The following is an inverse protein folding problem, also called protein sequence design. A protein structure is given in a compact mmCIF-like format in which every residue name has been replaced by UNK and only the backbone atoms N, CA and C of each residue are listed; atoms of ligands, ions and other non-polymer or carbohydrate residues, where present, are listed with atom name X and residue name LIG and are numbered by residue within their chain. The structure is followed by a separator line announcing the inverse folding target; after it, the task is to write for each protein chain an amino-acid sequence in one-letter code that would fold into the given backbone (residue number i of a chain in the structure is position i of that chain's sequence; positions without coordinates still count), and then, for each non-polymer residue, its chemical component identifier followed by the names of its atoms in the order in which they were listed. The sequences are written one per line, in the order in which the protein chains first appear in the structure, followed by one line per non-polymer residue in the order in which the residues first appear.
data_IF_685863883077
#
_entry.id   IF_685863883077
#
_cell.length_a   1.000
_cell.length_b   1.000
_cell.length_c   1.000
_cell.angle_alpha   90.00
_cell.angle_beta   90.00
_cell.angle_gamma   90.00
#
_symmetry.space_group_name_H-M   'P 1'
#
loop_
_entity.id
_entity.type
_entity.pdbx_description
1 polymer ?
#
# COMPACT_ATOMS: atom_id res chain seq x y z
N UNK A 1 21.69 -5.97 -7.87
CA UNK A 1 20.95 -6.20 -6.72
C UNK A 1 19.39 -5.55 -7.51
N UNK A 2 18.64 -6.03 -8.04
CA UNK A 2 17.26 -6.39 -8.31
C UNK A 2 15.86 -5.89 -7.40
N UNK A 3 15.34 -4.79 -7.39
CA UNK A 3 14.16 -4.95 -6.45
C UNK A 3 13.28 -5.95 -7.15
N UNK A 4 12.58 -6.49 -6.41
CA UNK A 4 12.02 -7.63 -6.80
C UNK A 4 10.47 -6.95 -6.30
N UNK A 5 10.22 -6.50 -4.87
CA UNK A 5 8.72 -5.83 -4.58
C UNK A 5 9.32 -4.44 -3.24
N UNK A 6 8.72 -3.50 -3.50
CA UNK A 6 8.17 -2.53 -2.33
C UNK A 6 7.53 -2.17 -1.93
N UNK A 7 7.38 -2.32 -0.48
CA UNK A 7 5.74 -1.41 -0.06
C UNK A 7 6.48 0.17 0.85
N UNK A 8 6.22 0.98 0.77
CA UNK A 8 6.04 2.27 1.71
C UNK A 8 4.60 2.86 1.76
N UNK A 9 4.56 2.92 3.55
CA UNK A 9 3.79 3.40 4.24
C UNK A 9 4.24 5.05 4.43
N UNK A 10 3.74 5.81 4.06
CA UNK A 10 3.90 7.33 4.19
C UNK A 10 2.69 8.22 5.04
N UNK A 11 2.87 9.16 5.72
CA UNK A 11 1.88 10.32 6.29
C UNK A 11 1.63 11.29 5.26
N UNK A 12 0.41 12.06 5.33
CA UNK A 12 0.20 13.34 4.09
C UNK A 12 1.30 13.86 4.12
N UNK A 13 2.14 14.32 4.86
CA UNK A 13 3.65 14.94 4.65
C UNK A 13 4.55 14.63 4.35
N UNK A 14 4.54 12.89 3.49
CA UNK A 14 5.48 12.07 3.03
C UNK A 14 6.86 12.20 3.75
N UNK A 15 6.51 11.41 4.97
CA UNK A 15 7.20 10.90 6.22
C UNK A 15 6.90 9.25 5.88
N UNK A 16 7.97 8.72 6.05
CA UNK A 16 7.95 7.40 5.50
C UNK A 16 7.92 6.82 6.68
N UNK A 17 6.71 5.90 7.10
CA UNK A 17 6.13 4.99 8.76
C UNK A 17 6.65 3.82 8.37
N UNK A 18 6.74 3.00 7.49
CA UNK A 18 7.13 1.81 7.19
C UNK A 18 7.55 1.51 5.99
N UNK A 19 8.70 0.67 5.86
CA UNK A 19 9.07 -0.20 4.45
C UNK A 19 9.45 -1.68 4.31
N UNK A 20 8.75 -2.16 3.78
CA UNK A 20 9.11 -3.59 2.99
C UNK A 20 10.32 -3.47 1.66
N UNK A 21 11.12 -4.11 1.61
CA UNK A 21 11.98 -4.46 0.56
C UNK A 21 12.36 -6.03 0.13
N UNK A 22 12.03 -6.33 -0.85
CA UNK A 22 12.34 -7.61 -1.73
C UNK A 22 13.31 -8.04 -2.82
N UNK A 23 14.41 -8.34 -2.21
CA UNK A 23 15.15 -8.40 -3.50
C UNK A 23 15.92 -9.71 -3.96
N UNK A 24 16.49 -9.85 -5.30
CA UNK A 24 16.86 -10.78 -5.93
C UNK A 24 17.84 -11.36 -5.49
N UNK A 25 19.01 -11.03 -4.71
CA UNK A 25 20.05 -11.18 -4.20
C UNK A 25 19.31 -12.47 -3.00
N UNK A 26 18.10 -12.94 -2.99
CA UNK A 26 17.59 -14.03 -1.66
C UNK A 26 17.97 -13.11 -0.28
N UNK A 27 17.85 -11.83 -0.27
CA UNK A 27 17.61 -10.74 0.60
C UNK A 27 16.04 -10.07 1.01
N UNK A 28 15.55 -10.59 2.41
CA UNK A 28 14.24 -10.20 2.41
C UNK A 28 14.70 -8.78 3.36
N UNK A 29 15.01 -7.52 2.91
CA UNK A 29 15.07 -6.35 3.65
C UNK A 29 13.98 -6.24 4.32
N UNK A 30 13.50 -6.26 5.60
CA UNK A 30 12.22 -5.54 6.08
C UNK A 30 12.70 -4.51 6.77
N UNK A 31 12.75 -3.00 6.49
CA UNK A 31 12.88 -1.88 7.61
C UNK A 31 11.63 -0.97 7.98
N UNK A 32 12.03 -1.37 9.39
CA UNK A 32 10.89 -1.24 9.87
C UNK A 32 11.31 0.70 10.27
N UNK A 33 10.94 1.59 9.50
CA UNK A 33 11.55 2.98 9.93
C UNK A 33 10.49 3.53 10.26
N UNK A 34 9.85 3.84 11.67
CA UNK A 34 9.65 5.36 11.68
C UNK A 34 9.79 5.73 13.58
N UNK A 35 10.33 7.20 14.05
CA UNK A 35 10.42 7.64 14.82
C UNK A 35 10.61 7.50 16.56
N UNK A 36 10.05 6.05 16.83
CA UNK A 36 9.78 5.82 18.25
C UNK A 36 10.39 4.54 18.48
N UNK A 37 10.78 3.87 17.16
CA UNK A 37 11.48 2.00 17.45
C UNK A 37 12.32 2.13 15.83
N UNK A 38 13.39 2.67 16.34
CA UNK A 38 14.29 2.36 15.16
C UNK A 38 14.81 0.72 15.31
N UNK A 39 14.04 -0.33 14.12
CA UNK A 39 14.22 -1.94 14.55
C UNK A 39 14.56 -1.70 12.75
N UNK A 40 15.15 -2.05 12.24
CA UNK A 40 15.64 -3.13 10.99
C UNK A 40 15.80 -4.50 11.31
N UNK A 41 15.37 -5.02 10.46
CA UNK A 41 14.82 -6.43 10.35
C UNK A 41 15.57 -6.66 9.04
N UNK A 42 16.59 -8.26 8.75
CA UNK A 42 17.36 -8.37 7.91
C UNK A 42 16.57 -9.70 7.63
N UNK A 43 15.91 -10.38 6.91
CA UNK A 43 15.27 -11.85 6.68
C UNK A 43 16.25 -12.31 5.58
N UNK A 44 16.49 -13.28 5.28
CA UNK A 44 17.14 -14.33 4.36
C UNK A 44 15.75 -14.91 3.82
N UNK A 45 15.23 -14.53 2.72
CA UNK A 45 14.29 -15.43 2.06
C UNK A 45 14.68 -16.87 0.85
N UNK A 46 13.99 -17.70 0.84
CA UNK A 46 14.26 -18.43 -0.26
C UNK A 46 14.61 -17.87 -1.55
N UNK A 47 14.87 -19.09 -2.22
CA UNK A 47 14.73 -18.61 -3.50
C UNK A 47 13.17 -18.62 -4.36
N UNK A 48 13.15 -20.08 -3.83
CA UNK A 48 11.28 -20.23 -4.33
C UNK A 48 10.24 -19.00 -3.94
N UNK A 49 10.02 -18.64 -2.59
CA UNK A 49 9.29 -17.27 -2.49
C UNK A 49 9.86 -15.98 -3.30
N UNK A 50 10.74 -15.69 -4.06
CA UNK A 50 10.76 -14.39 -4.80
C UNK A 50 10.18 -15.01 -5.94
N UNK A 51 10.80 -16.12 -6.69
CA UNK A 51 9.99 -16.47 -7.99
C UNK A 51 8.90 -16.46 -7.94
N UNK A 52 8.03 -16.92 -6.78
CA UNK A 52 6.82 -16.94 -6.32
C UNK A 52 6.36 -15.09 -6.64
N UNK A 53 6.70 -13.97 -6.32
CA UNK A 53 6.65 -13.05 -6.08
C UNK A 53 6.52 -12.34 -7.48
N UNK A 54 7.51 -12.89 -8.55
CA UNK A 54 8.00 -12.56 -10.10
C UNK A 54 6.13 -13.17 -10.79
N UNK A 55 6.03 -14.34 -10.32
CA UNK A 55 5.08 -14.88 -11.15
C UNK A 55 3.73 -14.45 -10.77
N UNK A 56 3.52 -13.78 -9.45
CA UNK A 56 2.18 -13.22 -9.29
C UNK A 56 2.60 -11.30 -10.16
N UNK A 57 3.12 -11.21 -9.96
CA UNK A 57 3.51 -9.57 -10.77
C UNK A 57 3.30 -9.65 -12.31
N UNK A 58 3.61 -10.59 -12.82
CA UNK A 58 3.83 -11.24 -14.47
C UNK A 58 2.77 -11.72 -14.75
N UNK A 59 1.77 -12.41 -13.96
CA UNK A 59 0.61 -12.71 -14.26
C UNK A 59 -0.46 -11.40 -14.05
N UNK A 60 -0.39 -10.59 -13.71
CA UNK A 60 -0.98 -9.33 -12.85
C UNK A 60 -0.46 -7.70 -13.93
N UNK A 61 0.57 -8.04 -15.17
CA UNK A 61 1.42 -7.21 -15.43
C UNK A 61 0.56 -5.87 -15.96
N UNK A 62 -0.68 -5.98 -16.22
CA UNK A 62 -1.93 -5.12 -16.34
C UNK A 62 -1.28 -2.99 -14.99
N UNK A 63 -1.08 -3.90 -14.13
CA UNK A 63 -0.35 -2.51 -12.94
C UNK A 63 0.76 -2.19 -13.63
N UNK A 64 1.31 -2.09 -15.07
CA UNK A 64 2.11 -1.61 -15.18
C UNK A 64 1.35 -0.50 -16.50
N UNK A 65 0.78 -0.56 -16.76
CA UNK A 65 -0.16 0.09 -17.66
C UNK A 65 -1.39 1.75 -16.79
N UNK A 66 -0.97 1.09 -15.31
CA UNK A 66 -1.80 2.20 -14.33
C UNK A 66 -0.74 3.74 -14.13
N UNK A 67 -0.93 4.34 -14.68
CA UNK A 67 -0.76 5.57 -14.14
C UNK A 67 -0.55 6.46 -13.02
N UNK A 68 -1.99 5.89 -12.16
CA UNK A 68 -2.70 6.59 -11.08
C UNK A 68 -3.68 5.20 -10.69
N UNK A 69 -3.64 5.47 -9.28
CA UNK A 69 -5.18 4.45 -8.78
C UNK A 69 -6.34 5.65 -8.18
N UNK A 70 -6.81 5.97 -9.07
CA UNK A 70 -8.18 7.41 -8.89
C UNK A 70 -8.06 8.07 -7.69
N UNK A 71 -7.69 9.42 -7.90
CA UNK A 71 -7.22 10.31 -6.89
C UNK A 71 -8.79 11.02 -6.25
N UNK A 72 -8.67 10.20 -4.87
CA UNK A 72 -9.78 10.75 -4.29
C UNK A 72 -8.78 12.03 -3.81
N UNK A 73 -9.73 13.01 -3.29
CA UNK A 73 -8.78 14.42 -3.11
C UNK A 73 -8.90 14.46 -1.60
N UNK A 74 -8.68 13.60 -0.69
CA UNK A 74 -8.18 13.18 0.63
C UNK A 74 -7.22 13.31 1.31
N UNK A 75 -5.92 14.19 0.29
CA UNK A 75 -5.01 13.98 0.50
C UNK A 75 -4.62 14.74 2.21
N UNK A 76 -5.36 15.20 3.13
CA UNK A 76 -5.53 16.02 3.77
C UNK A 76 -5.47 15.16 5.37
N UNK A 77 -6.00 13.93 5.21
CA UNK A 77 -6.33 13.22 6.58
C UNK A 77 -5.80 11.70 6.44
N UNK A 78 -4.50 11.41 5.33
CA UNK A 78 -4.67 9.95 5.01
C UNK A 78 -3.12 9.29 5.27
N UNK A 79 -3.29 8.01 4.05
CA UNK A 79 -1.76 7.77 4.12
C UNK A 79 -1.41 7.85 2.75
N UNK A 80 -0.16 8.20 2.55
CA UNK A 80 0.13 7.46 1.00
C UNK A 80 0.74 6.01 0.94
N UNK A 81 0.30 5.36 -0.12
CA UNK A 81 0.67 3.63 0.16
C UNK A 81 1.50 3.58 -1.36
N UNK A 82 2.98 3.79 -1.46
CA UNK A 82 3.84 3.57 -2.39
C UNK A 82 4.33 2.03 -2.87
N UNK A 83 3.65 1.14 -3.68
CA UNK A 83 4.22 0.12 -3.88
C UNK A 83 5.11 0.00 -5.72
N UNK A 84 6.21 -0.79 -5.28
CA UNK A 84 7.09 -1.07 -6.76
C UNK A 84 6.94 -2.41 -6.80
N UNK A 85 6.65 -2.58 -8.23
CA UNK A 85 6.81 -3.99 -8.91
C UNK A 85 7.78 -4.73 -9.84
N UNK A 86 7.82 -5.78 -9.61
CA UNK A 86 9.25 -6.12 -10.17
C UNK A 86 8.91 -7.55 -11.02
N UNK A 87 8.64 -7.84 -12.30
CA UNK A 87 8.71 -8.98 -12.93
C UNK A 87 9.47 -9.60 -13.59
N UNK A 88 10.81 -8.96 -12.84
CA UNK A 88 12.40 -9.23 -13.54
C UNK A 88 12.86 -8.68 -14.77
N UNK A 89 12.31 -8.11 -15.08
CA UNK A 89 12.51 -7.60 -16.65
C UNK A 89 11.92 -5.78 -16.28
N UNK A 90 10.82 -5.71 -16.00
CA UNK A 90 10.20 -4.05 -15.72
C UNK A 90 9.97 -4.03 -14.50
N UNK A 91 9.99 -2.86 -13.67
CA UNK A 91 9.50 -2.32 -12.50
C UNK A 91 9.15 -1.01 -12.86
N UNK A 92 7.78 -1.27 -12.22
CA UNK A 92 7.25 -0.02 -11.53
C UNK A 92 6.46 -0.07 -10.58
N UNK A 93 6.52 2.06 -10.33
CA UNK A 93 6.08 2.36 -9.04
C UNK A 93 4.65 3.03 -9.03
N UNK A 94 3.78 2.55 -8.54
CA UNK A 94 2.40 3.32 -8.00
C UNK A 94 2.13 3.88 -6.68
N UNK A 95 1.93 5.03 -6.65
CA UNK A 95 1.05 5.54 -5.36
C UNK A 95 0.06 5.97 -5.47
N UNK A 96 -0.45 5.21 -4.05
CA UNK A 96 -1.67 5.10 -3.78
C UNK A 96 -2.25 6.10 -2.76
N UNK A 97 -3.31 6.74 -2.35
CA UNK A 97 -3.59 7.37 -1.32
C UNK A 97 -4.96 6.68 -0.68
N UNK A 98 -4.94 6.57 0.48
CA UNK A 98 -6.00 5.81 1.52
C UNK A 98 -6.80 4.54 0.90
N UNK A 99 -5.82 4.09 0.51
CA UNK A 99 -6.07 2.50 -0.24
C UNK A 99 -6.78 1.58 1.32
N UNK A 100 -6.41 1.80 2.74
CA UNK A 100 -6.79 0.97 3.50
C UNK A 100 -8.29 1.02 3.38
N UNK A 101 -8.78 2.47 3.02
CA UNK A 101 -10.23 2.88 2.54
C UNK A 101 -11.28 1.82 2.57
N UNK A 102 -10.52 1.47 0.89
CA UNK A 102 -11.01 0.45 0.12
C UNK A 102 -11.15 -0.68 0.83
N UNK A 103 -10.03 -1.23 1.52
CA UNK A 103 -10.07 -2.41 2.35
C UNK A 103 -11.04 -2.21 3.38
N UNK A 104 -11.64 -1.46 4.15
CA UNK A 104 -12.46 -1.49 5.18
C UNK A 104 -14.12 -1.19 4.51
N UNK A 105 -13.77 -1.00 3.20
CA UNK A 105 -14.79 -0.20 2.78
C UNK A 105 -15.25 -1.22 1.22
N UNK A 106 -15.42 -2.31 0.74
CA UNK A 106 -14.81 -2.91 -0.46
C UNK A 106 -16.23 -2.68 -1.12
N UNK A 107 -17.50 -2.14 -0.61
CA UNK A 107 -18.63 -1.74 -1.75
C UNK A 107 -17.97 -0.85 -2.24
N UNK A 108 -16.92 -0.23 -1.92
CA UNK A 108 -16.77 1.61 -2.69
C UNK A 108 -15.55 0.57 -4.07
N UNK A 109 -15.33 -0.02 -3.64
CA UNK A 109 -14.44 -0.75 -4.47
C UNK A 109 -15.28 -1.00 -5.75
N UNK A 110 -16.24 -1.54 -5.94
CA UNK A 110 -17.29 -1.60 -7.12
C UNK A 110 -17.01 -0.52 -8.20
N UNK A 111 -16.86 0.74 -7.83
CA UNK A 111 -16.34 1.88 -9.02
C UNK A 111 -14.87 1.71 -9.82
N UNK A 112 -13.79 1.07 -8.51
CA UNK A 112 -12.46 1.14 -8.96
C UNK A 112 -11.64 -0.03 -9.20
N UNK A 113 -11.96 -1.10 -10.16
CA UNK A 113 -10.97 -1.93 -10.56
C UNK A 113 -9.00 -1.98 -10.56
N UNK A 114 -8.89 -0.96 -10.81
CA UNK A 114 -7.51 -0.75 -10.62
C UNK A 114 -6.95 -0.68 -8.83
N UNK A 115 -7.98 -0.01 -8.02
CA UNK A 115 -7.07 -0.37 -6.39
C UNK A 115 -7.80 -1.58 -6.08
N UNK A 116 -8.83 -2.43 -6.65
CA UNK A 116 -9.07 -3.90 -6.30
C UNK A 116 -7.69 -4.62 -6.88
N UNK A 117 -7.47 -4.39 -8.38
CA UNK A 117 -6.20 -5.05 -8.85
C UNK A 117 -4.81 -5.13 -7.77
N UNK A 118 -4.45 -3.82 -7.73
CA UNK A 118 -3.43 -3.71 -6.83
C UNK A 118 -3.39 -4.34 -5.24
N UNK A 119 -4.86 -4.38 -4.59
CA UNK A 119 -4.54 -4.48 -3.60
C UNK A 119 -4.33 -6.22 -3.13
N UNK A 120 -5.71 -6.87 -4.60
CA UNK A 120 -5.10 -8.21 -4.55
C UNK A 120 -4.01 -8.68 -5.06
N UNK A 121 -3.45 -7.92 -5.83
CA UNK A 121 -1.63 -8.43 -6.05
C UNK A 121 -0.75 -7.96 -4.51
N UNK A 122 -0.85 -7.10 -3.73
CA UNK A 122 -0.51 -6.86 -2.52
C UNK A 122 -0.65 -8.02 -1.80
N UNK A 123 -1.81 -8.25 -1.19
CA UNK A 123 -2.65 -9.52 -0.50
C UNK A 123 -1.85 -11.07 -1.03
N UNK A 124 -1.53 -10.90 -2.01
CA UNK A 124 -0.73 -12.31 -2.53
C UNK A 124 0.82 -12.37 -2.26
N UNK A 125 1.17 -11.15 -2.38
CA UNK A 125 2.85 -10.71 -2.26
C UNK A 125 2.48 -10.88 -0.85
N UNK A 126 1.59 -10.26 0.23
CA UNK A 126 1.98 -10.35 1.89
C UNK A 126 1.63 -11.67 1.91
N UNK A 127 0.63 -12.51 1.71
CA UNK A 127 0.63 -13.46 1.83
C UNK A 127 2.06 -14.80 1.88
N UNK A 128 2.83 -14.84 0.88
CA UNK A 128 4.04 -15.36 0.77
C UNK A 128 4.89 -14.90 1.49
N UNK A 129 5.05 -13.23 1.81
CA UNK A 129 6.13 -12.64 2.76
C UNK A 129 5.89 -13.65 4.06
N UNK A 130 4.90 -13.11 4.35
CA UNK A 130 4.05 -13.97 5.88
C UNK A 130 4.40 -15.32 5.98
N UNK A 131 3.94 -16.17 5.15
CA UNK A 131 4.63 -17.81 5.19
C UNK A 131 5.88 -17.81 5.28
N UNK A 132 7.08 -17.12 4.91
CA UNK A 132 8.09 -16.87 5.11
C UNK A 132 8.63 -16.17 6.15
N UNK A 133 7.92 -15.51 7.01
CA UNK A 133 8.27 -15.48 8.58
C UNK A 133 8.63 -13.51 8.41
N UNK A 134 8.13 -12.57 7.58
CA UNK A 134 7.62 -11.61 7.52
C UNK A 134 6.46 -11.34 8.74
N UNK A 135 6.38 -9.81 8.97
CA UNK A 135 5.96 -9.80 10.62
C UNK A 135 4.49 -9.16 9.49
N UNK A 136 3.46 -9.39 10.24
CA UNK A 136 1.79 -8.80 9.61
C UNK A 136 1.97 -7.20 10.03
N UNK A 137 2.34 -6.68 10.98
CA UNK A 137 2.54 -5.26 10.76
C UNK A 137 3.56 -4.76 9.41
N UNK A 138 4.11 -5.53 8.42
CA UNK A 138 4.97 -4.98 7.95
C UNK A 138 3.94 -4.53 6.72
N UNK A 139 2.81 -4.96 6.40
CA UNK A 139 1.85 -5.24 5.72
C UNK A 139 0.29 -4.17 5.69
N UNK A 140 0.22 -3.18 6.64
CA UNK A 140 -0.71 -2.31 7.43
C UNK A 140 -0.64 -1.95 6.36
N UNK A 141 -2.03 -0.94 5.89
CA UNK A 141 -2.00 0.09 5.15
C UNK A 141 -2.61 1.38 5.99
N UNK A 142 -2.84 1.49 6.97
CA UNK A 142 -3.12 2.02 7.91
C UNK A 142 -1.92 1.72 8.84
N UNK A 143 -2.06 3.23 9.86
CA UNK A 143 -1.30 3.11 11.10
C UNK A 143 -1.86 2.67 12.54
N UNK A 144 -2.79 1.33 12.46
CA UNK A 144 -3.34 1.33 13.70
C UNK A 144 -2.61 0.99 15.36
N UNK A 145 -1.15 1.29 14.72
CA UNK A 145 -0.52 0.89 15.78
C UNK A 145 0.22 2.21 16.71
N UNK A 146 -0.32 3.54 15.49
CA UNK A 146 0.23 4.41 15.80
C UNK A 146 -0.83 5.15 16.51
N UNK A 147 -0.89 5.91 18.00
CA UNK A 147 -2.14 6.49 18.57
C UNK A 147 -2.43 8.01 18.19
N UNK A 148 -1.80 8.61 17.04
CA UNK A 148 -1.98 9.87 16.61
C UNK A 148 -2.98 9.94 15.85
N UNK A 149 -3.23 8.77 15.48
CA UNK A 149 -4.65 9.19 13.89
C UNK A 149 -5.67 9.28 14.56
N UNK A 150 -6.21 8.47 15.71
CA UNK A 150 -7.38 8.36 16.40
C UNK A 150 -8.04 9.01 17.32
N UNK A 151 -7.87 9.77 18.32
CA UNK A 151 -7.93 10.41 19.10
C UNK A 151 -8.84 11.77 18.76
N UNK A 152 -8.35 11.70 17.63
CA UNK A 152 -9.57 13.39 16.63
C UNK A 152 -10.37 12.70 16.07
N UNK A 153 -10.74 12.09 15.66
CA UNK A 153 -11.26 11.80 14.47
C UNK A 153 -12.72 10.62 14.38
N UNK A 154 -12.79 9.89 15.61
CA UNK A 154 -14.04 8.55 15.97
C UNK A 154 -15.58 9.17 16.37
N UNK A 155 -15.86 10.50 16.44
CA UNK A 155 -17.33 11.19 16.37
C UNK A 155 -17.78 12.33 16.05
N UNK A 156 -17.19 13.18 15.29
CA UNK A 156 -17.30 14.01 14.66
C UNK A 156 -17.45 14.46 13.12
N UNK A 157 -16.66 13.76 12.56
CA UNK A 157 -16.84 14.33 10.66
C UNK A 157 -17.92 13.55 9.88
N UNK A 158 -18.20 12.49 10.35
CA UNK A 158 -19.30 12.16 9.74
C UNK A 158 -20.94 12.51 10.07
N UNK A 159 -20.63 13.47 11.03
CA UNK A 159 -22.26 13.98 11.37
C UNK A 159 -22.66 15.37 10.76
N UNK A 160 -21.47 15.91 9.79
CA UNK A 160 -21.65 17.47 9.00
C UNK A 160 -21.51 16.72 7.17
N UNK A 161 -22.55 16.16 6.81
CA UNK A 161 -22.59 16.46 4.95
C UNK A 161 -24.53 15.78 4.98
N UNK A 162 -25.51 16.97 4.96
CA UNK A 162 -26.66 16.07 4.57
C UNK A 162 -26.17 16.56 2.36
N UNK A 163 -27.05 15.24 2.23
CA UNK A 163 -27.27 14.31 0.79
C UNK A 163 -27.31 15.26 -0.29
N UNK A 164 -26.79 16.80 0.26
CA UNK A 164 -27.41 17.87 -1.05
C UNK A 164 -26.11 17.82 -1.72
N UNK A 165 -24.98 17.72 -1.19
CA UNK A 165 -24.11 18.27 -2.17
C UNK A 165 -23.76 17.79 -3.47
N UNK A 166 -24.42 17.33 -4.44
CA UNK A 166 -24.24 16.68 -5.59
C UNK A 166 -24.79 18.02 -6.21
N UNK A 167 -23.80 19.76 -6.44
CA UNK A 167 -24.39 20.78 -6.94
C UNK A 167 -23.26 20.84 -7.67
N UNK A 168 -23.53 20.73 -9.64
CA UNK A 168 -22.75 20.72 -10.61
C UNK A 168 -21.09 21.66 -10.55
N UNK A 169 -20.35 21.35 -11.68
CA UNK A 169 -18.92 21.74 -11.58
C UNK A 169 -19.27 23.30 -12.08
N UNK A 170 -18.36 24.44 -11.50
CA UNK A 170 -18.28 25.85 -12.08
C UNK A 170 -17.25 25.52 -13.21
N UNK A 171 -17.24 26.27 -14.26
CA UNK A 171 -17.36 26.61 -15.62
C UNK A 171 -17.54 25.11 -16.78
N UNK A 172 -18.10 25.78 -17.52
CA UNK A 172 -18.26 25.05 -18.72
C UNK A 172 -19.94 25.16 -19.29
#
# INVERSE_FOLDING_TARGET
MALVFSYVLEDPWENVIFKTEVTDAKRLNIFCLYHMYDWQRKATLKKQPINHIYRIVKENSQIFAYEDIEGLPFLLDGFIQIFTFSDGQNEHTLRCVNLHYFQKHPEHLQNSERARTVLSVFEQIRSVLLENGALEECFELDSKWFPYVDDYYEDDYFKFYPDDFFLKPPFG
#
